data_IF_427615586009
#
_entry.id   IF_427615586009
#
_cell.length_a   1.000
_cell.length_b   1.000
_cell.length_c   1.000
_cell.angle_alpha   90.00
_cell.angle_beta   90.00
_cell.angle_gamma   90.00
#
_symmetry.space_group_name_H-M   'P 1'
#
loop_
_entity.id
_entity.type
_entity.pdbx_description
1 polymer ?
#
# COMPACT_ATOMS: atom_id res chain seq x y z
N UNK A 1 9.98 -7.70 2.79
CA UNK A 1 8.39 -6.53 3.03
C UNK A 1 7.93 -6.93 4.37
N UNK A 2 7.42 -6.40 5.69
CA UNK A 2 6.55 -6.72 6.44
C UNK A 2 5.00 -6.27 5.97
N UNK A 3 4.20 -7.56 6.03
CA UNK A 3 2.61 -7.16 5.68
C UNK A 3 2.00 -6.14 6.64
N UNK A 4 2.30 -6.31 7.55
CA UNK A 4 2.01 -5.51 8.79
C UNK A 4 1.75 -4.52 8.93
N UNK A 5 3.14 -4.01 8.41
CA UNK A 5 3.37 -3.01 8.39
C UNK A 5 2.41 -2.03 7.16
N UNK A 6 2.81 -2.79 6.17
CA UNK A 6 2.29 -2.11 4.73
C UNK A 6 0.95 -2.31 5.15
N UNK A 7 -0.16 -2.46 6.17
CA UNK A 7 -1.37 -2.85 5.39
C UNK A 7 -1.70 -1.51 6.36
N UNK A 8 -1.00 -1.45 7.65
CA UNK A 8 -1.09 -0.02 8.77
C UNK A 8 -0.69 1.02 8.13
N UNK A 9 0.12 0.98 7.08
CA UNK A 9 1.01 2.39 6.78
C UNK A 9 -0.45 2.82 5.75
N UNK A 10 -1.18 1.80 4.85
CA UNK A 10 -2.47 1.92 3.85
C UNK A 10 -3.22 2.19 4.37
N UNK A 11 -3.94 1.86 5.74
CA UNK A 11 -5.00 2.52 6.98
C UNK A 11 -4.55 4.05 6.77
N UNK A 12 -3.28 4.36 7.60
CA UNK A 12 -2.80 5.84 7.87
C UNK A 12 -2.84 6.34 6.54
N UNK A 13 -2.60 6.35 5.66
CA UNK A 13 -2.58 6.78 4.45
C UNK A 13 -4.39 7.02 3.89
N UNK A 14 -4.78 6.44 3.90
CA UNK A 14 -6.41 5.97 3.94
C UNK A 14 -7.26 6.72 5.11
N UNK A 15 -6.32 6.88 6.34
CA UNK A 15 -7.28 7.75 7.20
C UNK A 15 -8.76 7.88 7.74
N UNK A 16 -9.89 8.45 7.73
CA UNK A 16 -11.14 8.69 7.62
C UNK A 16 -11.54 8.91 6.28
N UNK A 17 -11.05 8.51 5.25
CA UNK A 17 -11.52 8.04 3.82
C UNK A 17 -12.35 7.48 4.07
N UNK A 18 -13.52 6.81 3.36
CA UNK A 18 -14.47 5.81 2.87
C UNK A 18 -13.58 4.81 2.40
N UNK A 19 -13.82 3.34 2.10
CA UNK A 19 -13.02 2.39 1.37
C UNK A 19 -13.41 2.55 -0.18
N UNK A 20 -15.02 2.54 -0.31
CA UNK A 20 -15.84 2.86 -1.36
C UNK A 20 -15.10 3.94 -2.26
N UNK A 21 -14.87 5.34 -2.01
CA UNK A 21 -14.40 6.37 -2.37
C UNK A 21 -13.07 6.24 -2.64
N UNK A 22 -11.96 5.36 -2.01
CA UNK A 22 -10.37 5.28 -2.05
C UNK A 22 -10.07 3.77 -3.03
N UNK A 23 -11.59 2.79 -2.94
CA UNK A 23 -11.11 1.72 -3.62
C UNK A 23 -11.38 2.08 -5.58
N UNK A 24 -12.49 2.86 -5.67
CA UNK A 24 -13.56 3.64 -7.20
C UNK A 24 -12.18 4.35 -7.19
N UNK A 25 -11.32 5.08 -6.70
CA UNK A 25 -9.51 6.18 -6.82
C UNK A 25 -8.90 5.20 -7.71
N UNK A 26 -9.00 4.33 -6.74
CA UNK A 26 -7.67 2.96 -7.32
C UNK A 26 -8.50 2.35 -8.74
N UNK A 27 -9.71 2.05 -8.78
CA UNK A 27 -10.31 1.22 -9.71
C UNK A 27 -9.64 -0.25 -9.67
N UNK A 28 -10.52 -0.56 -8.01
CA UNK A 28 -10.38 -1.84 -7.88
C UNK A 28 -11.67 -2.22 -6.71
N UNK A 29 -11.78 -3.53 -6.41
CA UNK A 29 -12.83 -3.85 -5.64
C UNK A 29 -12.55 -3.08 -4.13
N UNK A 30 -13.61 -2.87 -3.45
CA UNK A 30 -13.67 -2.54 -2.06
C UNK A 30 -13.12 -3.49 -1.24
N UNK A 31 -13.16 -5.04 -1.31
CA UNK A 31 -12.58 -6.23 -1.04
C UNK A 31 -11.11 -6.10 -0.78
N UNK A 32 -10.66 -5.64 -2.46
CA UNK A 32 -9.02 -5.34 -2.30
C UNK A 32 -8.84 -4.81 -1.66
N UNK A 33 -9.10 -3.32 -1.86
CA UNK A 33 -8.43 -2.75 -0.74
C UNK A 33 -8.69 -3.01 0.77
N UNK A 34 -9.86 -3.84 1.31
CA UNK A 34 -9.72 -4.28 2.69
C UNK A 34 -8.70 -5.48 2.97
N UNK A 35 -8.48 -6.55 1.77
CA UNK A 35 -7.15 -7.53 1.99
C UNK A 35 -5.96 -6.73 2.00
N UNK A 36 -6.10 -5.09 1.86
CA UNK A 36 -4.30 -4.93 1.47
C UNK A 36 -4.07 -4.40 2.69
N UNK A 37 -5.51 -3.79 3.57
CA UNK A 37 -5.53 -2.87 5.02
C UNK A 37 -5.31 -4.01 5.90
N UNK A 38 -5.52 -5.50 5.22
CA UNK A 38 -5.71 -6.09 6.67
C UNK A 38 -4.43 -7.17 6.27
N UNK A 39 -3.28 -6.83 5.46
CA UNK A 39 -1.95 -7.75 5.40
C UNK A 39 -2.62 -8.94 4.61
N UNK A 40 -3.85 -9.72 4.38
CA UNK A 40 -4.31 -11.05 3.59
C UNK A 40 -3.40 -10.67 2.10
N UNK A 41 -3.30 -9.59 1.22
CA UNK A 41 -2.60 -9.57 0.39
C UNK A 41 -1.62 -8.21 -0.31
N UNK A 42 -0.81 -8.40 -1.04
CA UNK A 42 -0.54 -7.44 -1.56
C UNK A 42 -0.59 -6.95 -2.72
N UNK A 43 -0.40 -5.69 -3.00
CA UNK A 43 -1.31 -5.11 -4.57
C UNK A 43 0.00 -5.30 -5.46
N UNK A 44 -0.79 -5.51 -6.52
CA UNK A 44 0.09 -5.90 -7.97
C UNK A 44 1.07 -4.23 -7.70
N UNK A 45 2.05 -4.27 -8.74
CA UNK A 45 2.69 -2.91 -8.85
C UNK A 45 2.09 -1.46 -9.84
N UNK A 46 1.36 -2.52 -10.75
CA UNK A 46 0.70 -0.76 -11.06
C UNK A 46 -0.63 -0.06 -10.00
N UNK A 47 -1.01 -1.16 -9.37
CA UNK A 47 -1.83 -0.86 -7.91
C UNK A 47 -1.16 -0.12 -6.94
N UNK A 48 0.07 -1.11 -6.64
CA UNK A 48 1.28 0.36 -6.15
C UNK A 48 1.62 1.19 -6.17
N UNK A 49 1.61 1.70 -7.74
CA UNK A 49 2.00 3.18 -8.61
C UNK A 49 0.69 4.20 -8.66
N UNK A 50 -0.53 3.35 -8.44
CA UNK A 50 -1.61 3.98 -8.20
C UNK A 50 -1.90 4.35 -6.78
N UNK A 51 -2.14 3.85 -5.83
CA UNK A 51 -2.10 4.11 -4.41
C UNK A 51 -0.79 5.14 -4.02
N UNK A 52 0.20 5.12 -4.35
CA UNK A 52 1.19 6.18 -4.29
C UNK A 52 0.99 7.46 -4.51
N UNK A 53 0.67 7.28 -6.36
CA UNK A 53 -0.52 8.71 -7.22
C UNK A 53 -1.25 8.83 -6.31
N UNK A 54 -2.28 8.47 -5.75
CA UNK A 54 -3.52 8.76 -5.16
C UNK A 54 -2.83 9.98 -3.86
N UNK A 55 -1.68 9.49 -3.21
CA UNK A 55 -1.25 9.92 -1.58
C UNK A 55 -0.21 10.90 -1.86
N UNK A 56 0.56 11.10 -2.87
CA UNK A 56 1.16 11.92 -3.09
C UNK A 56 2.70 11.62 -2.73
N UNK A 57 2.74 10.24 -2.37
CA UNK A 57 4.11 9.85 -1.77
C UNK A 57 4.88 8.84 -2.74
N UNK A 58 5.94 8.20 -2.47
CA UNK A 58 6.50 7.41 -3.14
C UNK A 58 6.40 5.27 -2.91
N UNK A 59 6.66 4.81 -3.78
CA UNK A 59 5.71 3.28 -3.81
C UNK A 59 6.63 2.67 -2.32
N UNK A 60 8.21 3.32 -2.49
CA UNK A 60 8.88 3.07 -1.32
C UNK A 60 8.67 3.41 0.15
N UNK A 61 8.21 4.68 0.24
CA UNK A 61 7.54 4.90 1.71
C UNK A 61 6.59 4.36 1.87
N UNK A 62 5.66 3.71 1.29
CA UNK A 62 4.22 2.73 1.22
C UNK A 62 4.83 1.32 1.51
N UNK A 63 5.78 0.41 0.70
CA UNK A 63 5.89 -0.54 0.49
C UNK A 63 7.32 -1.29 1.07
N UNK A 64 8.38 -0.55 1.51
CA UNK A 64 9.55 -0.71 1.80
C UNK A 64 10.10 -0.30 3.31
N UNK A 65 11.27 -1.07 3.42
CA UNK A 65 11.46 -0.38 4.65
C UNK A 65 12.74 -0.66 4.94
N UNK A 66 13.43 0.42 5.48
CA UNK A 66 15.14 0.61 4.91
C UNK A 66 15.80 -0.22 5.66
N UNK A 67 15.29 -1.41 6.03
CA UNK A 67 16.30 -2.68 6.33
C UNK A 67 16.02 -3.50 4.93
N UNK A 68 15.65 -3.02 3.37
CA UNK A 68 15.66 -4.04 2.83
C UNK A 68 17.12 -3.61 1.95
N UNK A 69 18.09 -2.75 2.15
CA UNK A 69 19.23 -2.09 1.61
C UNK A 69 20.45 -2.98 1.19
N UNK A 70 20.71 -3.53 2.25
CA UNK A 70 21.64 -4.36 3.15
C UNK A 70 22.07 -5.55 1.97
N UNK A 71 21.79 -5.78 1.07
CA UNK A 71 21.81 -7.32 0.38
C UNK A 71 22.58 -6.82 -0.97
N UNK A 72 23.60 -6.16 -1.02
CA UNK A 72 24.42 -6.21 -1.66
C UNK A 72 26.18 -6.53 -0.63
N UNK A 73 26.08 -7.98 -0.96
CA UNK A 73 28.04 -8.07 -0.46
C UNK A 73 28.84 -7.28 -1.16
N UNK A 74 29.79 -6.47 -1.27
CA UNK A 74 30.59 -6.43 -1.93
C UNK A 74 31.34 -7.57 -2.19
#
# INVERSE_FOLDING_TARGET
>A
MNKKIIAKRLKDFRGGKNRENVAELLGISISALQMYETAQRIPQDDIKLKIAKLYGVSVQEIFFSEQEYNMCPK
#
